data_IF_419127700532
#
_entry.id   IF_419127700532
#
_cell.length_a   1.000
_cell.length_b   1.000
_cell.length_c   1.000
_cell.angle_alpha   90.00
_cell.angle_beta   90.00
_cell.angle_gamma   90.00
#
_symmetry.space_group_name_H-M   'P 1'
#
loop_
_entity.id
_entity.type
_entity.pdbx_description
1 polymer ?
#
# COMPACT_ATOMS: atom_id res chain seq x y z
N UNK A 1 -7.94 24.03 -17.82
CA UNK A 1 -8.67 24.87 -16.56
C UNK A 1 -8.78 23.93 -16.01
N UNK A 2 -8.76 23.41 -14.69
CA UNK A 2 -9.68 22.68 -14.10
C UNK A 2 -11.12 23.61 -13.17
N UNK A 3 -11.84 23.21 -14.08
CA UNK A 3 -12.95 24.34 -13.64
C UNK A 3 -13.44 23.96 -12.13
N UNK A 4 -13.64 25.37 -11.73
CA UNK A 4 -13.35 25.26 -10.11
C UNK A 4 -14.47 23.99 -9.39
N UNK A 5 -13.56 23.42 -8.64
CA UNK A 5 -14.61 23.32 -7.46
C UNK A 5 -15.64 23.58 -7.33
N UNK A 6 -17.08 24.02 -7.94
CA UNK A 6 -18.01 24.79 -7.72
C UNK A 6 -18.36 24.10 -6.06
N UNK A 7 -19.00 24.76 -5.22
CA UNK A 7 -18.64 24.94 -3.79
C UNK A 7 -19.94 24.42 -3.39
N UNK A 8 -20.74 24.11 -4.23
CA UNK A 8 -22.28 23.89 -4.01
C UNK A 8 -22.55 22.58 -4.67
N UNK A 9 -21.37 21.95 -5.44
CA UNK A 9 -22.01 20.11 -5.94
C UNK A 9 -22.53 19.52 -5.22
N UNK A 10 -22.70 19.32 -3.76
CA UNK A 10 -23.33 18.22 -3.15
C UNK A 10 -24.13 19.49 -2.10
N UNK A 11 -24.47 21.01 -2.18
CA UNK A 11 -25.28 21.20 -1.49
C UNK A 11 -26.65 20.88 -1.54
N UNK A 12 -26.62 20.84 -0.23
CA UNK A 12 -28.48 19.99 0.76
C UNK A 12 -28.44 18.80 0.68
N UNK A 13 -26.77 17.88 0.24
CA UNK A 13 -26.81 16.28 0.58
C UNK A 13 -26.27 16.49 1.86
N UNK A 14 -26.62 15.62 2.97
CA UNK A 14 -26.16 14.56 4.06
C UNK A 14 -25.29 13.97 3.59
N UNK A 15 -23.95 13.92 3.98
CA UNK A 15 -23.16 12.65 3.48
C UNK A 15 -22.55 12.32 5.42
N UNK A 16 -22.66 11.10 5.34
CA UNK A 16 -22.14 10.26 6.51
C UNK A 16 -20.74 9.87 5.74
N UNK A 17 -19.86 9.86 6.54
CA UNK A 17 -18.31 9.55 6.81
C UNK A 17 -17.78 8.45 7.24
N UNK A 18 -17.59 7.39 7.48
CA UNK A 18 -17.42 6.28 8.07
C UNK A 18 -15.61 5.73 8.53
N UNK A 19 -15.29 6.23 9.36
CA UNK A 19 -13.87 6.52 9.85
C UNK A 19 -13.30 7.85 9.85
N UNK A 20 -12.85 8.26 11.34
CA UNK A 20 -11.94 9.14 10.81
C UNK A 20 -10.59 9.26 10.86
N UNK A 21 -10.14 8.36 10.12
CA UNK A 21 -8.52 8.02 9.67
C UNK A 21 -8.40 8.80 8.49
N UNK A 22 -7.32 9.04 8.25
CA UNK A 22 -6.60 10.04 7.38
C UNK A 22 -8.00 10.10 5.79
N UNK A 23 -8.25 9.26 5.03
CA UNK A 23 -9.02 8.61 4.24
C UNK A 23 -10.38 9.32 4.08
N UNK A 24 -10.97 8.97 5.23
CA UNK A 24 -12.23 9.31 6.20
C UNK A 24 -12.21 11.27 6.47
N UNK A 25 -11.12 11.35 7.22
CA UNK A 25 -10.67 13.13 7.28
C UNK A 25 -10.41 13.51 5.82
N UNK A 26 -10.15 13.37 4.70
CA UNK A 26 -9.89 14.14 3.71
C UNK A 26 -11.43 13.64 2.95
N UNK A 27 -12.25 13.03 2.94
CA UNK A 27 -13.26 12.29 2.22
C UNK A 27 -14.16 13.92 3.12
N UNK A 28 -14.12 13.81 4.37
CA UNK A 28 -15.24 14.84 5.20
C UNK A 28 -14.72 16.16 4.21
N UNK A 29 -13.45 16.72 4.57
CA UNK A 29 -13.02 18.01 3.98
C UNK A 29 -13.18 18.80 2.32
N UNK A 30 -13.20 17.36 1.78
CA UNK A 30 -13.83 17.19 0.18
C UNK A 30 -15.05 17.40 0.38
N UNK A 31 -15.69 16.68 0.93
CA UNK A 31 -17.58 16.98 0.73
C UNK A 31 -18.17 18.00 1.40
N UNK A 32 -17.33 18.49 2.75
CA UNK A 32 -17.85 19.63 3.06
C UNK A 32 -17.27 21.08 2.31
N UNK A 33 -15.81 21.03 1.63
CA UNK A 33 -15.65 22.14 0.59
C UNK A 33 -16.98 22.17 -0.57
N UNK A 34 -17.54 20.57 -1.07
CA UNK A 34 -18.45 20.80 -1.90
C UNK A 34 -20.20 21.36 -1.73
N UNK A 35 -19.72 21.67 -0.08
CA UNK A 35 -21.07 22.03 0.41
C UNK A 35 -21.90 21.28 1.03
N UNK A 36 -21.77 20.12 1.42
CA UNK A 36 -22.32 18.97 1.67
C UNK A 36 -22.66 19.22 3.56
N UNK A 37 -23.60 18.94 4.04
CA UNK A 37 -23.50 18.72 5.28
C UNK A 37 -23.21 17.48 5.77
N UNK A 38 -21.59 17.28 6.74
CA UNK A 38 -21.22 16.40 7.11
C UNK A 38 -21.22 15.75 7.67
N UNK A 39 -21.36 14.44 8.18
CA UNK A 39 -21.34 13.86 9.55
C UNK A 39 -20.16 12.70 9.94
N UNK A 40 -19.00 12.53 10.54
CA UNK A 40 -18.17 11.72 10.47
C UNK A 40 -18.59 10.64 11.85
N UNK A 41 -19.09 9.27 11.36
CA UNK A 41 -18.86 8.81 12.50
C UNK A 41 -17.65 7.67 12.73
N UNK A 42 -17.15 7.62 14.00
CA UNK A 42 -15.90 7.35 14.56
C UNK A 42 -15.92 6.50 15.90
N UNK A 43 -15.67 4.97 15.49
CA UNK A 43 -15.89 3.91 16.75
C UNK A 43 -15.19 4.58 18.07
N UNK A 44 -13.66 5.16 17.69
CA UNK A 44 -12.72 4.94 18.95
C UNK A 44 -13.83 6.37 19.83
N UNK A 45 -14.48 5.74 20.93
CA UNK A 45 -15.00 7.25 21.61
C UNK A 45 -13.47 8.02 22.15
N UNK A 46 -12.71 7.83 22.19
CA UNK A 46 -11.42 8.70 22.77
C UNK A 46 -10.32 9.22 21.32
N UNK A 47 -11.06 9.52 20.36
CA UNK A 47 -10.94 9.88 19.24
C UNK A 47 -10.52 11.14 19.39
N UNK A 48 -8.67 11.86 18.70
CA UNK A 48 -8.43 12.82 19.30
C UNK A 48 -9.18 14.38 18.53
N UNK A 49 -9.69 14.81 19.06
CA UNK A 49 -10.54 16.05 18.18
C UNK A 49 -9.69 16.82 18.12
N UNK A 50 -8.53 17.18 18.11
CA UNK A 50 -7.76 17.87 17.56
C UNK A 50 -7.58 18.15 15.68
N UNK A 51 -7.70 16.93 15.73
CA UNK A 51 -7.53 16.39 14.10
C UNK A 51 -8.73 17.13 13.46
N UNK A 52 -9.56 17.91 13.74
CA UNK A 52 -10.75 18.45 13.86
C UNK A 52 -11.13 19.76 13.38
N UNK A 53 -9.81 20.32 14.39
CA UNK A 53 -9.73 21.64 14.69
C UNK A 53 -9.59 22.81 13.32
N UNK A 54 -9.00 22.23 12.01
CA UNK A 54 -9.16 23.11 11.13
C UNK A 54 -10.16 23.72 10.56
N UNK A 55 -9.96 24.98 9.75
CA UNK A 55 -11.10 25.10 8.93
C UNK A 55 -12.15 25.06 8.33
N UNK A 56 -11.38 23.76 7.75
CA UNK A 56 -11.90 22.06 6.92
C UNK A 56 -13.11 21.67 7.08
N UNK A 57 -13.04 21.69 8.87
CA UNK A 57 -13.99 21.17 9.67
C UNK A 57 -15.15 21.67 10.01
N UNK A 58 -14.93 23.00 9.84
CA UNK A 58 -16.25 24.00 10.13
C UNK A 58 -18.02 23.59 10.27
N UNK A 59 -18.25 23.36 10.81
CA UNK A 59 -19.80 22.71 10.96
C UNK A 59 -20.07 20.93 10.27
N UNK A 60 -18.49 20.16 10.34
CA UNK A 60 -18.54 19.12 10.41
C UNK A 60 -19.22 18.80 11.56
N UNK A 61 -20.17 17.65 11.82
CA UNK A 61 -20.88 16.90 13.07
C UNK A 61 -19.90 15.73 13.35
N UNK A 62 -19.27 15.23 14.48
CA UNK A 62 -18.74 13.90 15.09
C UNK A 62 -19.41 13.10 15.84
N UNK A 63 -19.46 11.80 15.64
CA UNK A 63 -20.02 11.04 16.55
C UNK A 63 -18.94 10.17 16.49
N UNK A 64 -18.78 9.60 18.06
CA UNK A 64 -18.43 8.78 18.28
C UNK A 64 -18.72 7.26 18.90
N UNK A 65 -18.17 6.38 19.17
CA UNK A 65 -18.72 5.34 20.16
C UNK A 65 -19.31 4.27 18.83
N UNK A 66 -20.53 3.93 19.33
CA UNK A 66 -21.50 2.66 18.66
C UNK A 66 -22.52 3.00 17.79
N UNK A 67 -22.52 2.88 16.12
CA UNK A 67 -23.54 3.58 15.67
C UNK A 67 -24.26 2.70 15.33
N UNK A 68 -25.83 3.39 15.48
CA UNK A 68 -26.98 2.57 14.59
C UNK A 68 -27.65 3.45 13.81
N UNK A 69 -28.52 2.62 13.32
CA UNK A 69 -29.34 3.10 12.10
C UNK A 69 -30.06 4.81 11.95
N UNK A 70 -30.00 5.38 13.56
CA UNK A 70 -30.42 7.11 13.70
C UNK A 70 -29.10 7.83 12.62
N UNK A 71 -27.99 7.49 12.99
CA UNK A 71 -26.82 8.28 12.32
C UNK A 71 -26.51 8.07 10.75
N UNK A 72 -27.65 7.33 10.41
CA UNK A 72 -27.75 7.45 8.56
C UNK A 72 -28.85 7.58 8.51
N UNK A 73 -29.97 7.79 8.76
CA UNK A 73 -30.72 8.10 8.64
C UNK A 73 -31.90 8.92 7.70
N UNK A 74 -31.06 10.33 7.71
CA UNK A 74 -30.91 11.26 6.88
C UNK A 74 -29.94 11.50 5.35
N UNK A 75 -28.89 10.37 5.65
CA UNK A 75 -27.74 10.50 4.69
C UNK A 75 -28.09 10.28 3.09
N UNK A 76 -27.89 11.00 2.27
CA UNK A 76 -28.09 10.72 0.89
C UNK A 76 -26.88 9.81 0.51
N UNK A 77 -25.59 10.27 1.01
CA UNK A 77 -24.85 9.16 1.06
C UNK A 77 -23.47 8.70 2.22
N UNK A 78 -23.18 7.38 1.93
CA UNK A 78 -22.30 7.37 2.91
C UNK A 78 -20.85 7.19 2.22
N UNK A 79 -19.27 7.91 2.80
CA UNK A 79 -18.12 7.20 2.23
C UNK A 79 -17.26 6.47 3.50
N UNK A 80 -17.15 5.34 2.99
CA UNK A 80 -16.90 4.62 3.82
C UNK A 80 -14.82 4.60 3.52
N UNK A 81 -14.12 4.85 5.05
CA UNK A 81 -12.58 4.61 5.05
C UNK A 81 -11.83 3.11 4.73
N UNK A 82 -11.17 2.68 3.97
CA UNK A 82 -10.48 1.67 3.60
C UNK A 82 -10.75 0.57 4.32
N UNK A 83 -10.51 0.98 5.82
CA UNK A 83 -10.28 -0.10 6.79
C UNK A 83 -11.44 -0.44 7.58
N UNK A 84 -12.31 -0.01 7.02
CA UNK A 84 -13.92 -0.56 7.07
C UNK A 84 -14.95 -1.55 6.72
N UNK A 85 -15.50 -2.65 6.78
CA UNK A 85 -15.94 -3.34 5.76
C UNK A 85 -17.33 -2.98 5.35
N UNK A 86 -17.52 -2.47 4.45
CA UNK A 86 -18.75 -2.61 4.04
C UNK A 86 -19.99 -3.15 4.55
N UNK A 87 -19.81 -4.31 4.24
CA UNK A 87 -20.63 -5.75 5.66
C UNK A 87 -21.01 -5.16 6.43
N UNK A 88 -20.18 -4.30 7.18
CA UNK A 88 -20.71 -3.73 8.88
C UNK A 88 -21.22 -2.76 8.91
N UNK A 89 -21.62 -1.63 7.63
CA UNK A 89 -22.23 -0.40 7.70
C UNK A 89 -23.39 -0.81 6.83
N UNK A 90 -23.47 -1.54 6.21
CA UNK A 90 -24.44 -1.62 4.67
C UNK A 90 -26.02 -1.81 5.52
N UNK A 91 -26.31 -2.62 6.78
CA UNK A 91 -27.37 -2.76 7.37
C UNK A 91 -27.61 -2.01 8.57
N UNK A 92 -27.28 -0.70 8.33
CA UNK A 92 -27.45 0.31 9.31
C UNK A 92 -28.06 1.53 8.05
N UNK A 93 -27.54 1.36 6.75
CA UNK A 93 -27.53 2.70 6.07
C UNK A 93 -29.16 2.25 5.37
N UNK A 94 -30.09 3.49 5.19
CA UNK A 94 -31.43 3.21 4.40
C UNK A 94 -31.30 2.24 2.85
N UNK A 95 -32.26 2.12 2.64
CA UNK A 95 -32.18 1.39 1.35
C UNK A 95 -32.21 2.44 0.40
N UNK A 96 -31.40 2.25 -0.33
CA UNK A 96 -31.14 2.68 -1.39
C UNK A 96 -29.87 4.14 -1.53
N UNK A 97 -29.65 4.08 -0.61
CA UNK A 97 -28.20 4.91 0.19
C UNK A 97 -27.09 4.40 -0.36
N UNK A 98 -26.35 5.15 -1.85
CA UNK A 98 -25.22 4.36 -2.29
C UNK A 98 -24.11 4.36 -1.05
N UNK A 99 -23.20 3.82 -0.84
CA UNK A 99 -21.97 3.34 -0.02
C UNK A 99 -20.74 3.65 -1.00
N UNK A 100 -20.29 4.65 -0.96
CA UNK A 100 -18.95 5.42 -1.88
C UNK A 100 -17.46 4.83 -0.68
N UNK A 101 -15.98 4.43 -1.32
CA UNK A 101 -15.15 5.22 -1.34
C UNK A 101 -14.31 6.55 -1.26
N UNK A 102 -13.96 6.74 -0.60
CA UNK A 102 -12.92 8.28 -0.63
C UNK A 102 -12.79 8.17 -2.30
N UNK A 103 -11.50 7.69 -2.57
CA UNK A 103 -11.09 7.37 -4.20
C UNK A 103 -12.37 7.53 -5.11
N UNK A 104 -13.67 6.92 -4.73
CA UNK A 104 -14.71 7.26 -5.46
C UNK A 104 -15.37 8.61 -5.90
N UNK A 105 -15.23 9.09 -4.60
CA UNK A 105 -15.91 10.43 -3.99
C UNK A 105 -14.62 11.52 -4.99
N UNK A 106 -13.93 11.36 -4.34
CA UNK A 106 -12.58 11.93 -4.99
C UNK A 106 -12.47 11.90 -6.60
N UNK A 107 -12.95 11.17 -7.50
CA UNK A 107 -12.15 10.84 -8.85
C UNK A 107 -13.53 11.54 -9.63
N UNK A 108 -14.65 11.95 -9.08
CA UNK A 108 -15.77 12.53 -9.73
C UNK A 108 -15.04 13.93 -10.28
N UNK A 109 -14.04 14.57 -9.55
CA UNK A 109 -13.69 15.81 -9.51
C UNK A 109 -12.41 15.67 -10.20
N UNK A 110 -11.85 14.64 -10.75
CA UNK A 110 -10.50 14.36 -11.64
C UNK A 110 -10.63 14.29 -13.14
N UNK A 111 -9.81 15.09 -13.88
CA UNK A 111 -10.35 15.08 -15.67
C UNK A 111 -8.72 14.93 -15.77
N UNK A 112 -7.75 14.55 -15.51
CA UNK A 112 -6.01 14.49 -15.88
C UNK A 112 -6.07 12.91 -15.67
N UNK A 113 -5.22 12.41 -16.61
CA UNK A 113 -5.08 10.72 -16.55
C UNK A 113 -4.99 10.15 -15.54
N UNK A 114 -5.59 8.79 -15.26
CA UNK A 114 -5.07 8.04 -14.34
C UNK A 114 -4.38 7.10 -14.52
N UNK A 115 -3.34 6.42 -13.67
CA UNK A 115 -2.75 5.43 -13.91
C UNK A 115 -3.04 4.59 -12.20
N UNK A 116 -3.79 3.60 -11.98
CA UNK A 116 -3.88 2.97 -11.07
C UNK A 116 -3.38 1.72 -10.70
N UNK A 117 -2.40 1.31 -9.44
CA UNK A 117 -1.82 0.16 -9.47
C UNK A 117 -2.64 -0.60 -8.45
N UNK A 118 -3.15 -1.71 -8.58
CA UNK A 118 -3.14 -2.66 -7.90
C UNK A 118 -2.38 -4.27 -7.60
N UNK A 119 -2.83 -5.03 -6.76
CA UNK A 119 -2.09 -6.16 -6.47
C UNK A 119 -2.02 -6.89 -5.40
N UNK A 120 -1.48 -7.98 -4.92
CA UNK A 120 -1.47 -7.72 -3.56
C UNK A 120 -0.02 -7.25 -2.85
N UNK A 121 1.15 -7.50 -3.82
CA UNK A 121 2.47 -6.97 -3.45
C UNK A 121 2.80 -6.12 -5.01
N UNK A 122 3.98 -5.55 -4.51
CA UNK A 122 4.86 -4.33 -5.70
C UNK A 122 3.90 -3.44 -5.66
N UNK A 123 2.76 -2.53 -5.41
CA UNK A 123 2.17 -1.56 -5.38
C UNK A 123 2.60 -0.72 -5.35
N UNK A 124 3.18 -0.27 -4.09
CA UNK A 124 3.69 0.92 -3.48
C UNK A 124 4.84 1.22 -4.47
N UNK A 125 5.82 -0.18 -4.90
CA UNK A 125 7.41 0.17 -5.75
C UNK A 125 6.75 0.77 -7.32
N UNK A 126 5.88 0.69 -8.01
CA UNK A 126 5.17 0.46 -9.06
C UNK A 126 4.69 1.45 -9.11
N UNK A 127 3.87 1.81 -8.28
CA UNK A 127 3.44 3.48 -8.34
C UNK A 127 4.90 4.50 -8.06
N UNK A 128 5.67 4.48 -7.48
CA UNK A 128 6.62 5.00 -7.20
C UNK A 128 7.57 5.23 -8.65
N UNK A 129 7.83 3.99 -8.90
CA UNK A 129 8.41 3.53 -10.19
C UNK A 129 7.70 4.82 -11.53
N UNK A 130 6.33 4.51 -11.93
CA UNK A 130 6.15 5.06 -12.46
C UNK A 130 5.96 6.53 -12.38
N UNK A 131 5.81 7.40 -11.47
CA UNK A 131 5.39 8.56 -11.16
C UNK A 131 7.14 8.90 -11.41
N UNK A 132 7.73 8.18 -11.08
CA UNK A 132 9.44 9.04 -11.08
C UNK A 132 10.02 8.91 -12.38
N UNK A 133 9.51 7.94 -12.64
CA UNK A 133 9.81 7.72 -14.35
C UNK A 133 9.21 9.10 -15.28
N UNK A 134 7.78 9.13 -15.33
CA UNK A 134 7.17 10.14 -15.71
C UNK A 134 7.25 11.68 -15.85
N UNK A 135 8.10 11.94 -14.20
CA UNK A 135 8.82 13.34 -13.67
C UNK A 135 10.07 13.27 -14.65
N UNK A 136 10.78 12.55 -14.68
CA UNK A 136 11.82 12.52 -15.82
C UNK A 136 11.65 12.68 -17.43
N UNK A 137 10.37 12.45 -17.82
CA UNK A 137 9.79 13.04 -18.38
C UNK A 137 9.11 14.53 -18.89
N UNK A 138 9.52 15.15 -18.11
CA UNK A 138 9.41 16.75 -17.56
C UNK A 138 7.59 16.31 -16.76
N UNK A 139 6.78 15.40 -16.84
CA UNK A 139 5.55 15.49 -16.18
C UNK A 139 5.72 15.99 -15.18
N UNK A 140 4.43 16.74 -14.76
CA UNK A 140 4.03 17.01 -13.17
C UNK A 140 3.03 15.81 -13.25
N UNK A 141 3.86 14.89 -11.79
CA UNK A 141 2.39 13.80 -11.51
C UNK A 141 2.17 14.02 -9.57
N UNK A 142 1.25 13.74 -9.39
CA UNK A 142 0.49 13.84 -8.52
C UNK A 142 1.01 11.84 -8.35
N UNK A 143 1.31 11.68 -6.74
CA UNK A 143 1.66 9.94 -6.69
C UNK A 143 0.76 10.02 -5.41
N UNK A 144 0.01 9.24 -5.56
CA UNK A 144 -1.21 9.14 -3.76
C UNK A 144 -2.25 7.85 -4.06
N UNK A 145 -3.17 7.79 -3.68
CA UNK A 145 -4.22 7.05 -3.06
C UNK A 145 -3.75 6.32 -1.68
N UNK A 146 -4.00 4.80 -1.94
CA UNK A 146 -3.48 4.18 -0.51
C UNK A 146 -2.30 4.34 -0.32
N UNK A 147 -1.32 4.90 -1.13
CA UNK A 147 0.32 5.55 -1.41
C UNK A 147 0.02 6.57 -0.20
N UNK A 148 -0.69 7.02 1.13
CA UNK A 148 -0.01 8.03 2.08
C UNK A 148 -0.93 9.33 1.62
N UNK A 149 -0.80 9.96 0.76
CA UNK A 149 -1.73 10.79 0.45
C UNK A 149 -3.26 10.94 -0.56
N UNK A 150 -4.66 11.29 0.15
CA UNK A 150 -5.76 10.57 -0.45
C UNK A 150 -5.87 11.36 -1.97
N UNK A 151 -7.00 10.57 -2.25
CA UNK A 151 -7.27 11.67 -4.07
C UNK A 151 -8.07 12.70 -3.58
N UNK A 152 -8.92 12.63 -2.78
CA UNK A 152 -9.33 13.89 -1.87
C UNK A 152 -8.63 15.09 -1.53
N UNK A 153 -7.25 15.05 -0.78
CA UNK A 153 -5.94 15.65 -0.96
C UNK A 153 -5.85 16.80 -2.21
N UNK A 154 -5.57 15.93 -2.83
CA UNK A 154 -4.66 16.17 -4.61
C UNK A 154 -6.20 17.11 -5.08
N UNK A 155 -7.46 17.09 -4.76
CA UNK A 155 -8.52 17.85 -5.09
C UNK A 155 -8.66 18.65 -4.54
N UNK A 156 -8.81 19.07 -3.32
CA UNK A 156 -8.47 20.32 -2.53
C UNK A 156 -7.36 21.70 -2.75
N UNK A 157 -6.26 20.78 -2.88
CA UNK A 157 -4.94 21.29 -3.02
C UNK A 157 -4.59 22.00 -4.48
N UNK A 158 -5.68 22.22 -4.93
CA UNK A 158 -5.74 22.60 -6.34
C UNK A 158 -4.81 22.66 -7.73
N UNK A 159 -3.57 21.31 -6.86
CA UNK A 159 -2.67 21.52 -7.62
C UNK A 159 -2.98 21.29 -9.64
N UNK A 160 -2.35 21.96 -10.48
CA UNK A 160 -2.10 21.51 -11.68
C UNK A 160 -1.09 20.04 -11.67
N UNK A 161 -1.57 19.22 -12.07
CA UNK A 161 -0.80 17.92 -12.14
C UNK A 161 -0.84 17.65 -13.93
N UNK A 162 -0.06 16.84 -14.63
CA UNK A 162 -0.43 16.23 -16.03
C UNK A 162 -1.00 15.06 -16.30
N UNK A 163 -0.56 14.34 -14.82
CA UNK A 163 -1.64 12.53 -14.58
C UNK A 163 -1.37 12.86 -13.03
N UNK A 164 -2.27 11.23 -12.57
CA UNK A 164 -2.14 10.88 -11.52
C UNK A 164 -1.94 9.21 -11.61
N UNK A 165 -0.86 9.33 -10.32
CA UNK A 165 -0.23 7.46 -10.47
C UNK A 165 -0.75 6.98 -9.09
N UNK A 166 -1.59 6.56 -8.71
CA UNK A 166 -2.39 6.48 -7.62
C UNK A 166 -2.34 4.65 -7.21
N UNK A 167 -1.65 4.30 -6.10
CA UNK A 167 -1.93 3.02 -5.53
C UNK A 167 -3.54 2.79 -4.92
N UNK A 168 -3.78 1.44 -5.42
CA UNK A 168 -5.52 1.36 -5.11
C UNK A 168 -5.36 0.09 -3.91
N UNK A 169 -6.18 -0.37 -3.07
CA UNK A 169 -6.20 -1.23 -2.31
C UNK A 169 -7.88 -2.07 -2.89
N UNK A 170 -7.60 -3.37 -2.57
CA UNK A 170 -9.39 -3.82 -2.82
C UNK A 170 -10.30 -3.51 -2.08
N UNK A 171 -9.87 -2.52 -0.56
CA UNK A 171 -11.23 -1.72 0.24
C UNK A 171 -11.50 -0.91 -0.49
N UNK A 172 -10.71 -0.31 -1.16
CA UNK A 172 -10.97 1.39 -1.99
C UNK A 172 -11.82 1.27 -3.13
N UNK A 173 -11.44 -0.45 -4.13
CA UNK A 173 -12.40 -0.92 -4.71
C UNK A 173 -13.79 -1.32 -4.90
N UNK A 174 -13.64 -1.77 -3.61
CA UNK A 174 -15.15 -2.10 -3.47
C UNK A 174 -16.22 -0.85 -3.23
N UNK A 175 -15.53 -0.19 -2.95
CA UNK A 175 -16.70 1.17 -2.82
C UNK A 175 -16.50 2.41 -3.72
N UNK A 176 -16.01 1.64 -5.13
CA UNK A 176 -16.08 1.73 -6.49
C UNK A 176 -17.03 1.65 -7.46
N UNK A 177 -18.14 2.43 -8.29
CA UNK A 177 -18.69 1.98 -8.98
C UNK A 177 -18.12 3.03 -10.49
N UNK A 178 -17.63 3.93 -10.30
CA UNK A 178 -17.96 4.73 -11.65
C UNK A 178 -16.07 5.25 -11.44
N UNK A 179 -14.97 4.61 -11.06
CA UNK A 179 -13.74 5.29 -10.92
C UNK A 179 -13.07 4.25 -12.36
N UNK A 180 -12.12 5.35 -13.18
CA UNK A 180 -12.00 5.44 -14.41
C UNK A 180 -10.65 5.49 -14.72
N UNK A 181 -9.41 4.68 -14.37
CA UNK A 181 -8.03 5.04 -14.88
C UNK A 181 -7.97 4.32 -16.37
N UNK A 182 -7.32 5.51 -16.81
CA UNK A 182 -6.82 5.49 -18.21
C UNK A 182 -5.86 4.34 -18.76
N UNK A 183 -5.14 3.91 -17.51
CA UNK A 183 -4.26 2.71 -17.38
C UNK A 183 -4.35 2.01 -15.85
N UNK A 184 -4.81 0.82 -16.27
CA UNK A 184 -5.05 -0.27 -14.72
C UNK A 184 -4.20 -1.03 -14.75
N UNK A 185 -3.27 -1.44 -13.55
CA UNK A 185 -2.05 -2.59 -13.68
C UNK A 185 -2.54 -3.31 -12.21
N UNK A 186 -2.71 -5.07 -12.64
CA UNK A 186 -2.91 -5.95 -11.62
C UNK A 186 -1.63 -6.24 -11.92
N UNK A 187 -0.76 -6.40 -10.67
CA UNK A 187 0.68 -6.77 -10.43
C UNK A 187 0.59 -8.07 -10.43
N UNK A 188 -0.50 -9.14 -9.15
CA UNK A 188 -0.32 -10.01 -8.74
C UNK A 188 -0.92 -10.49 -7.87
N UNK A 189 -1.69 -11.82 -7.73
CA UNK A 189 -2.77 -11.94 -6.68
C UNK A 189 -1.70 -13.25 -5.64
N UNK A 190 -2.08 -13.15 -4.38
CA UNK A 190 -1.80 -14.12 -3.32
C UNK A 190 -2.88 -13.97 -2.35
N UNK A 191 -3.31 -14.79 -1.63
CA UNK A 191 -4.08 -14.87 -0.21
C UNK A 191 -3.68 -14.10 0.79
N UNK A 192 -4.80 -13.08 0.77
CA UNK A 192 -4.53 -12.28 1.92
C UNK A 192 -5.66 -11.54 2.34
N UNK A 193 -5.60 -10.98 3.54
CA UNK A 193 -7.03 -9.74 3.73
C UNK A 193 -8.25 -10.89 3.59
N UNK A 194 -8.25 -11.94 4.52
CA UNK A 194 -9.36 -13.00 4.32
C UNK A 194 -10.21 -12.71 5.89
N UNK A 195 -9.54 -11.84 6.97
CA UNK A 195 -10.16 -10.78 7.86
C UNK A 195 -11.04 -10.13 7.62
N UNK A 196 -10.83 -9.39 5.86
CA UNK A 196 -11.96 -8.64 5.44
C UNK A 196 -12.91 -8.67 4.30
N UNK A 197 -12.15 -9.64 3.83
CA UNK A 197 -13.25 -10.36 2.45
C UNK A 197 -13.53 -11.97 3.27
N UNK A 198 -15.12 -11.78 2.70
CA UNK A 198 -15.36 -13.52 2.73
C UNK A 198 -14.71 -14.38 2.28
N UNK A 199 -14.14 -14.71 1.39
CA UNK A 199 -13.33 -15.96 0.54
C UNK A 199 -12.53 -14.73 -0.23
N UNK A 200 -11.27 -15.93 -1.05
CA UNK A 200 -10.51 -15.30 -1.89
C UNK A 200 -11.37 -14.97 -3.26
N UNK A 201 -11.98 -15.48 -3.59
CA UNK A 201 -12.37 -14.78 -4.90
C UNK A 201 -13.36 -13.32 -5.08
N UNK A 202 -13.78 -13.03 -3.79
CA UNK A 202 -14.38 -11.51 -2.90
C UNK A 202 -13.26 -10.81 -3.54
N UNK A 203 -11.98 -11.10 -2.92
CA UNK A 203 -10.88 -10.13 -2.59
C UNK A 203 -10.50 -10.16 -4.54
N UNK A 204 -10.36 -11.39 -4.66
CA UNK A 204 -10.14 -11.12 -6.70
C UNK A 204 -10.78 -9.99 -6.99
N UNK A 205 -12.51 -10.49 -7.01
CA UNK A 205 -12.98 -9.67 -7.84
C UNK A 205 -13.22 -8.20 -7.28
N UNK A 206 -12.80 -7.60 -6.27
CA UNK A 206 -13.00 -6.58 -5.64
C UNK A 206 -11.22 -5.65 -7.26
N UNK A 207 -10.15 -6.11 -6.92
CA UNK A 207 -8.99 -5.67 -7.30
C UNK A 207 -9.49 -5.93 -8.79
N UNK A 208 -10.10 -6.55 -9.57
CA UNK A 208 -10.39 -7.01 -11.27
C UNK A 208 -11.82 -5.67 -11.35
N UNK A 209 -12.34 -4.94 -10.05
CA UNK A 209 -13.29 -4.36 -10.92
C UNK A 209 -12.19 -2.65 -10.64
N UNK A 210 -11.39 -3.09 -10.62
CA UNK A 210 -10.33 -1.33 -11.34
C UNK A 210 -10.36 -1.48 -12.88
N UNK A 211 -10.51 -2.57 -13.65
CA UNK A 211 -10.67 -2.74 -14.89
C UNK A 211 -12.31 -2.41 -15.77
N UNK A 212 -13.21 -1.76 -14.63
CA UNK A 212 -15.23 -2.21 -14.76
C UNK A 212 -15.33 -1.17 -15.42
N UNK A 213 -14.88 0.19 -15.50
CA UNK A 213 -15.29 1.24 -16.50
C UNK A 213 -14.39 1.65 -17.83
N UNK A 214 -13.54 0.97 -17.64
CA UNK A 214 -12.16 1.10 -19.16
C UNK A 214 -12.88 1.13 -20.38
N UNK A 215 -12.31 1.42 -21.27
CA UNK A 215 -13.28 1.30 -22.95
C UNK A 215 -12.50 1.31 -23.67
N UNK A 216 -12.32 0.92 -24.64
CA UNK A 216 -11.03 0.11 -25.66
C UNK A 216 -9.96 1.25 -25.94
N UNK A 217 -9.89 2.79 -25.49
CA UNK A 217 -9.17 3.68 -25.24
C UNK A 217 -8.06 3.58 -23.99
N UNK A 218 -8.46 3.11 -23.54
CA UNK A 218 -7.25 2.63 -22.03
C UNK A 218 -6.97 1.53 -22.33
N UNK A 219 -6.05 1.09 -21.33
CA UNK A 219 -4.68 -0.12 -21.21
C UNK A 219 -4.99 -1.08 -19.84
N UNK A 220 -5.75 -1.90 -20.22
CA UNK A 220 -5.07 -2.83 -18.63
C UNK A 220 -3.82 -3.61 -18.82
N UNK A 221 -2.85 -3.64 -17.68
CA UNK A 221 -1.83 -4.60 -17.81
C UNK A 221 -1.92 -5.45 -16.54
N UNK A 222 -1.47 -6.45 -17.02
CA UNK A 222 -2.42 -7.50 -16.27
C UNK A 222 -1.30 -8.50 -15.89
N UNK A 223 -0.91 -9.22 -14.87
CA UNK A 223 0.31 -10.24 -14.88
C UNK A 223 0.11 -11.25 -15.67
N UNK A 224 0.60 -12.04 -16.04
CA UNK A 224 -0.13 -13.00 -17.25
C UNK A 224 -0.55 -14.30 -16.36
N UNK A 225 -0.48 -14.46 -15.21
CA UNK A 225 -0.67 -15.57 -14.18
C UNK A 225 -2.30 -15.55 -13.89
N UNK A 226 -2.75 -13.99 -13.82
CA UNK A 226 -3.67 -13.84 -13.61
C UNK A 226 -4.96 -13.96 -14.95
N UNK A 227 -4.45 -14.46 -16.52
CA UNK A 227 -5.09 -14.24 -17.61
C UNK A 227 -6.47 -15.02 -17.67
N UNK A 228 -5.95 -15.87 -16.84
CA UNK A 228 -7.05 -17.24 -17.37
C UNK A 228 -8.66 -16.91 -16.45
N UNK A 229 -8.20 -16.11 -14.75
CA UNK A 229 -9.30 -15.52 -14.19
C UNK A 229 -9.74 -14.43 -14.63
N UNK A 230 -8.81 -13.47 -15.35
CA UNK A 230 -9.40 -11.98 -15.51
C UNK A 230 -10.26 -12.18 -17.04
N UNK A 231 -9.94 -13.06 -17.77
CA UNK A 231 -10.63 -13.26 -19.27
C UNK A 231 -12.20 -13.90 -18.79
N UNK A 232 -11.97 -14.65 -17.58
CA UNK A 232 -13.44 -15.15 -17.67
C UNK A 232 -14.67 -14.69 -16.95
N UNK A 233 -14.26 -13.01 -16.61
CA UNK A 233 -15.18 -12.32 -15.77
C UNK A 233 -15.58 -11.30 -17.20
N UNK A 234 -15.20 -11.26 -18.69
CA UNK A 234 -16.32 -9.83 -19.01
C UNK A 234 -16.18 -8.79 -19.18
N UNK A 235 -15.43 -8.40 -17.67
CA UNK A 235 -15.33 -6.99 -17.89
C UNK A 235 -14.28 -6.11 -18.62
N UNK A 236 -13.02 -6.77 -19.30
CA UNK A 236 -12.09 -6.08 -19.65
C UNK A 236 -12.73 -5.69 -21.45
N UNK A 237 -13.23 -4.44 -21.10
CA UNK A 237 -13.44 -3.58 -22.28
C UNK A 237 -12.22 -3.18 -23.20
N UNK A 238 -11.12 -2.53 -22.46
CA UNK A 238 -10.04 -1.89 -22.66
C UNK A 238 -9.24 -2.89 -23.57
N UNK A 239 -8.24 -2.36 -24.06
CA UNK A 239 -6.62 -2.69 -24.40
C UNK A 239 -5.69 -4.07 -23.50
N UNK A 240 -5.52 -4.57 -23.90
CA UNK A 240 -4.96 -5.54 -23.04
C UNK A 240 -3.25 -5.99 -23.40
N UNK A 241 -2.61 -6.00 -22.16
CA UNK A 241 -1.09 -6.34 -22.02
C UNK A 241 -1.06 -7.30 -20.94
N UNK A 242 -0.92 -8.43 -21.21
CA UNK A 242 -0.12 -9.41 -20.36
C UNK A 242 1.34 -9.47 -19.93
N UNK A 243 1.77 -9.18 -19.00
CA UNK A 243 3.11 -9.00 -18.82
C UNK A 243 3.53 -10.07 -18.13
N UNK A 244 5.06 -10.79 -18.43
CA UNK A 244 5.95 -11.13 -17.16
C UNK A 244 7.00 -10.50 -17.03
N UNK A 245 8.20 -11.23 -15.99
CA UNK A 245 9.58 -10.44 -15.83
C UNK A 245 10.30 -10.47 -16.65
N UNK A 246 10.70 -10.06 -17.15
CA UNK A 246 12.06 -9.89 -18.66
C UNK A 246 12.93 -10.04 -18.62
N UNK A 247 13.53 -9.70 -17.46
CA UNK A 247 14.58 -9.23 -17.19
C UNK A 247 15.60 -8.16 -17.63
N UNK A 248 14.61 -7.22 -18.33
CA UNK A 248 15.44 -6.46 -19.52
C UNK A 248 15.66 -5.30 -18.77
N UNK A 249 15.30 -4.67 -17.58
CA UNK A 249 15.22 -3.88 -17.06
C UNK A 249 16.32 -4.02 -15.67
N UNK A 250 17.32 -3.12 -15.21
CA UNK A 250 18.17 -3.23 -13.97
C UNK A 250 18.21 -1.79 -13.08
N UNK A 251 17.63 -2.19 -12.00
CA UNK A 251 18.00 -0.89 -10.53
C UNK A 251 18.79 -1.17 -9.78
N UNK A 252 19.52 -0.57 -9.86
CA UNK A 252 20.92 -0.81 -8.65
C UNK A 252 20.61 -0.98 -7.80
N UNK A 253 19.15 -0.41 -6.61
CA UNK A 253 18.36 -0.57 -5.54
C UNK A 253 17.19 -1.58 -5.60
N UNK A 254 16.88 -2.18 -6.66
CA UNK A 254 16.11 -2.91 -6.61
C UNK A 254 16.48 -4.46 -7.04
N UNK A 255 16.00 -5.13 -6.17
CA UNK A 255 16.40 -6.47 -5.99
C UNK A 255 15.49 -7.40 -6.70
N UNK A 256 15.83 -8.87 -7.13
CA UNK A 256 14.70 -9.97 -7.29
C UNK A 256 14.07 -9.90 -8.04
N UNK A 257 13.11 -11.11 -8.79
CA UNK A 257 12.17 -11.42 -9.69
C UNK A 257 11.30 -10.68 -9.79
N UNK A 258 10.64 -10.42 -8.32
CA UNK A 258 9.20 -9.64 -8.19
C UNK A 258 9.43 -8.19 -8.79
N UNK A 259 10.83 -7.68 -8.39
CA UNK A 259 10.81 -6.15 -8.52
C UNK A 259 11.50 -5.75 -10.48
N UNK A 260 11.72 -7.20 -10.49
CA UNK A 260 11.50 -7.28 -12.67
C UNK A 260 10.22 -6.96 -13.21
N UNK A 261 9.04 -7.69 -11.89
CA UNK A 261 7.46 -7.45 -12.53
C UNK A 261 7.12 -5.96 -12.20
N UNK A 262 7.71 -5.58 -11.44
CA UNK A 262 7.27 -4.04 -10.70
C UNK A 262 7.92 -3.41 -11.87
N UNK A 263 9.01 -3.30 -12.55
CA UNK A 263 9.62 -2.83 -13.59
C UNK A 263 9.13 -2.84 -14.87
N UNK A 264 8.85 -4.21 -15.42
CA UNK A 264 7.69 -4.39 -16.77
C UNK A 264 6.56 -3.48 -16.60
N UNK A 265 5.95 -4.02 -15.58
CA UNK A 265 4.68 -3.49 -15.28
C UNK A 265 4.76 -1.66 -14.94
N UNK A 266 4.93 -1.19 -14.52
CA UNK A 266 5.76 0.47 -14.85
C UNK A 266 6.45 1.19 -16.15
N UNK A 267 6.89 0.33 -16.94
CA UNK A 267 7.50 0.87 -18.26
C UNK A 267 6.38 0.54 -19.29
N UNK A 268 5.25 -0.34 -19.21
CA UNK A 268 4.33 -0.56 -19.81
C UNK A 268 3.06 0.73 -19.97
N UNK A 269 3.04 0.60 -18.42
CA UNK A 269 2.29 2.19 -18.04
C UNK A 269 3.14 3.05 -18.61
N UNK A 270 4.13 3.61 -18.68
CA UNK A 270 4.86 4.70 -18.96
C UNK A 270 4.52 4.56 -20.22
N UNK A 271 5.45 3.69 -20.92
CA UNK A 271 4.73 3.43 -22.83
C UNK A 271 3.75 4.18 -22.94
N UNK A 272 2.63 3.39 -22.47
CA UNK A 272 1.53 4.08 -22.99
C UNK A 272 1.14 5.63 -22.77
N UNK A 273 1.50 6.35 -22.53
CA UNK A 273 1.60 7.84 -22.38
C UNK A 273 3.42 8.23 -23.60
N UNK A 274 3.68 7.89 -23.69
CA UNK A 274 5.03 8.39 -25.14
C UNK A 274 6.23 7.48 -24.54
N UNK A 275 6.58 7.25 -23.49
CA UNK A 275 8.03 6.67 -22.97
C UNK A 275 8.61 5.99 -23.69
N UNK A 276 9.95 6.07 -24.38
CA UNK A 276 10.84 5.15 -24.83
C UNK A 276 11.75 4.21 -23.65
N UNK A 277 11.94 3.08 -24.16
CA UNK A 277 12.48 2.22 -23.35
C UNK A 277 14.26 2.32 -22.65
N UNK A 278 14.57 3.32 -23.55
CA UNK A 278 16.10 4.06 -22.88
C UNK A 278 15.71 5.00 -21.96
N UNK A 279 14.74 6.14 -22.52
CA UNK A 279 14.51 7.11 -21.13
C UNK A 279 14.25 6.30 -19.76
N UNK A 280 13.28 5.24 -20.25
CA UNK A 280 12.70 4.31 -18.45
C UNK A 280 14.00 3.94 -17.98
N UNK A 281 14.96 3.03 -18.43
CA UNK A 281 16.26 2.76 -18.14
C UNK A 281 17.20 3.65 -17.65
N UNK A 282 17.08 4.96 -18.30
CA UNK A 282 17.66 5.58 -17.42
C UNK A 282 17.22 5.96 -16.02
N UNK A 283 16.07 6.42 -15.75
CA UNK A 283 15.26 6.37 -15.12
C UNK A 283 15.38 6.11 -13.41
N UNK A 284 15.27 4.47 -13.99
CA UNK A 284 15.87 3.11 -12.95
C UNK A 284 17.38 3.90 -12.50
N UNK A 285 18.54 4.53 -12.92
CA UNK A 285 19.63 4.83 -11.89
C UNK A 285 19.24 5.40 -10.75
N UNK A 286 19.01 6.05 -11.05
CA UNK A 286 18.49 7.27 -9.74
C UNK A 286 17.25 6.77 -9.00
N UNK A 287 16.42 6.19 -9.26
CA UNK A 287 15.03 5.45 -8.63
C UNK A 287 15.73 5.43 -7.33
N UNK A 288 14.86 5.91 -6.23
CA UNK A 288 14.67 5.99 -5.05
C UNK A 288 13.68 4.68 -4.49
N UNK A 289 13.75 3.54 -3.71
CA UNK A 289 12.73 2.56 -3.39
C UNK A 289 12.00 3.88 -1.93
N UNK A 290 11.03 3.19 -1.67
CA UNK A 290 10.21 3.71 -0.77
C UNK A 290 10.81 3.43 0.71
N UNK A 291 11.47 4.02 1.43
CA UNK A 291 11.66 3.65 2.75
C UNK A 291 11.06 2.32 2.96
N UNK A 292 11.89 1.71 3.96
CA UNK A 292 11.41 0.42 4.86
C UNK A 292 10.79 -0.57 3.82
N UNK A 293 11.31 -0.55 2.58
CA UNK A 293 10.97 -1.92 1.95
C UNK A 293 12.10 -2.46 1.05
N UNK A 294 12.74 -3.22 1.61
CA UNK A 294 14.02 -3.78 1.37
C UNK A 294 14.88 -2.94 0.96
N UNK A 295 15.02 -2.09 1.82
CA UNK A 295 15.73 -0.57 1.38
C UNK A 295 17.33 -0.87 1.64
N UNK A 296 18.26 -1.15 0.99
CA UNK A 296 19.17 -1.16 1.46
C UNK A 296 19.94 0.77 1.65
N UNK A 297 19.70 0.54 3.11
CA UNK A 297 20.56 2.21 3.36
C UNK A 297 21.74 1.81 4.24
N UNK A 298 22.26 1.08 4.29
CA UNK A 298 24.15 0.80 4.74
C UNK A 298 24.54 -0.39 3.61
N UNK A 299 25.79 0.21 3.09
CA UNK A 299 26.97 -1.06 2.63
C UNK A 299 28.19 -0.80 3.34
N UNK A 300 28.82 -1.33 4.40
CA UNK A 300 29.77 -1.18 4.93
C UNK A 300 30.71 -2.27 5.32
N UNK A 301 31.57 -2.24 5.21
CA UNK A 301 32.85 -3.74 5.18
C UNK A 301 32.67 -4.71 4.97
N UNK A 302 31.99 -4.64 3.34
CA UNK A 302 31.70 -5.53 2.31
C UNK A 302 30.10 -6.62 3.14
N UNK A 303 29.71 -6.17 4.36
CA UNK A 303 28.21 -6.38 4.53
C UNK A 303 27.08 -5.21 4.24
N UNK A 304 25.99 -5.52 4.19
CA UNK A 304 24.81 -5.16 3.10
C UNK A 304 23.83 -5.00 4.26
N UNK A 305 23.00 -3.90 4.93
CA UNK A 305 22.10 -3.45 5.93
C UNK A 305 20.90 -3.26 5.24
N UNK A 306 19.74 -4.61 5.56
CA UNK A 306 18.33 -3.98 4.58
C UNK A 306 17.47 -3.36 5.48
N UNK A 307 16.29 -2.91 5.03
CA UNK A 307 15.37 -2.18 6.18
C UNK A 307 14.56 -2.87 5.30
N UNK A 308 13.38 -3.50 5.85
CA UNK A 308 12.41 -4.21 4.93
C UNK A 308 11.08 -4.33 6.31
N UNK A 309 11.01 -2.95 7.21
CA UNK A 309 10.19 -2.76 8.17
C UNK A 309 8.79 -3.01 7.78
N UNK A 310 8.30 -2.48 6.65
CA UNK A 310 6.97 -2.85 5.76
C UNK A 310 7.05 -4.48 5.66
N UNK A 311 7.23 -5.06 5.77
CA UNK A 311 6.90 -7.02 5.57
C UNK A 311 6.26 -7.53 6.83
N UNK A 312 5.04 -7.15 6.73
CA UNK A 312 4.23 -7.99 7.90
C UNK A 312 3.36 -8.77 7.22
N UNK A 313 4.04 -9.78 6.63
CA UNK A 313 3.37 -10.81 5.84
C UNK A 313 4.20 -12.22 6.02
N UNK A 314 4.02 -13.31 5.64
CA UNK A 314 4.81 -14.36 5.70
C UNK A 314 5.33 -14.03 3.83
N UNK A 315 4.24 -13.79 2.70
CA UNK A 315 4.89 -13.82 1.62
C UNK A 315 6.14 -12.39 1.46
N UNK A 316 5.50 -11.23 2.31
CA UNK A 316 6.72 -9.94 2.58
C UNK A 316 7.84 -10.45 2.62
N UNK A 317 8.01 -11.78 3.69
CA UNK A 317 9.44 -12.15 4.28
C UNK A 317 10.06 -13.33 3.27
N UNK A 318 9.22 -13.73 2.43
CA UNK A 318 9.24 -14.94 1.14
C UNK A 318 10.10 -13.96 0.16
N UNK A 319 9.19 -13.04 -0.06
CA UNK A 319 10.25 -11.79 -0.87
C UNK A 319 11.12 -11.39 -0.52
N UNK A 320 11.38 -10.79 0.67
CA UNK A 320 12.68 -10.58 0.77
C UNK A 320 14.04 -10.99 1.25
N UNK A 321 13.59 -12.50 1.26
CA UNK A 321 14.78 -13.67 1.39
C UNK A 321 14.88 -14.21 0.27
N UNK A 322 14.56 -14.24 -0.98
CA UNK A 322 14.47 -14.46 -2.07
C UNK A 322 15.59 -13.23 -2.73
N UNK A 323 15.28 -12.06 -2.26
CA UNK A 323 15.65 -10.91 -3.12
C UNK A 323 17.24 -10.41 -2.54
N UNK A 324 17.89 -11.03 -1.63
CA UNK A 324 19.17 -11.01 -1.42
C UNK A 324 19.85 -12.39 -0.99
N UNK A 325 21.23 -12.51 -1.62
CA UNK A 325 22.02 -13.47 -1.53
C UNK A 325 22.10 -14.24 0.12
N UNK A 326 22.59 -15.16 0.04
CA UNK A 326 23.03 -15.56 1.27
C UNK A 326 24.64 -15.33 1.38
N UNK A 327 24.75 -15.60 3.18
CA UNK A 327 24.14 -15.60 4.58
C UNK A 327 23.29 -14.51 4.73
N UNK A 328 22.13 -14.54 5.33
CA UNK A 328 21.53 -13.70 5.72
C UNK A 328 21.50 -14.07 7.39
N UNK A 329 21.47 -12.74 8.07
CA UNK A 329 20.92 -12.44 9.26
C UNK A 329 19.61 -12.00 9.59
N UNK A 330 18.53 -12.38 9.88
CA UNK A 330 17.52 -12.22 9.89
C UNK A 330 16.98 -11.80 11.35
N UNK A 331 16.18 -10.57 11.07
CA UNK A 331 15.40 -10.01 12.41
C UNK A 331 13.87 -10.12 12.26
N UNK A 332 13.23 -10.99 13.38
CA UNK A 332 11.70 -10.87 12.71
C UNK A 332 11.08 -10.96 14.04
N UNK A 333 10.25 -10.40 14.16
CA UNK A 333 9.33 -10.18 15.39
C UNK A 333 8.27 -9.00 15.61
N UNK A 334 7.61 -8.79 16.05
CA UNK A 334 6.60 -7.91 16.77
C UNK A 334 5.28 -8.81 16.35
N UNK A 335 3.46 -8.43 16.61
CA UNK A 335 2.40 -9.02 17.09
C UNK A 335 2.04 -9.85 15.73
N UNK A 336 1.84 -10.98 16.09
CA UNK A 336 1.23 -11.86 14.73
C UNK A 336 -0.25 -11.58 14.77
N UNK A 337 -0.36 -11.56 13.50
CA UNK A 337 -1.60 -11.55 12.56
C UNK A 337 -1.89 -12.47 12.03
N UNK A 338 -1.42 -13.60 11.74
CA UNK A 338 -2.26 -14.96 10.77
C UNK A 338 -0.77 -15.39 9.96
N UNK A 339 -0.79 -16.34 9.32
CA UNK A 339 -0.33 -16.57 7.82
C UNK A 339 0.47 -17.71 8.80
N UNK A 340 1.10 -19.17 8.04
CA UNK A 340 1.69 -19.90 8.42
C UNK A 340 3.26 -20.07 7.86
N UNK A 341 4.35 -19.59 9.32
CA UNK A 341 5.52 -19.08 8.73
C UNK A 341 6.20 -20.16 8.10
N UNK A 342 5.97 -21.73 8.50
CA UNK A 342 6.52 -23.28 8.47
C UNK A 342 6.38 -23.18 7.12
N UNK A 343 5.86 -22.71 6.06
CA UNK A 343 6.17 -22.31 4.52
C UNK A 343 7.38 -21.72 3.91
N UNK A 344 8.08 -21.06 5.22
CA UNK A 344 8.91 -20.56 4.45
C UNK A 344 10.44 -21.22 5.62
N UNK A 345 10.12 -21.94 6.49
CA UNK A 345 11.06 -23.28 6.48
C UNK A 345 11.94 -23.84 5.66
N UNK A 346 12.17 -24.22 4.28
CA UNK A 346 13.20 -24.11 3.41
C UNK A 346 13.92 -23.17 2.88
N UNK A 347 13.13 -22.06 3.14
CA UNK A 347 14.20 -20.61 2.55
C UNK A 347 14.94 -20.16 3.49
N UNK A 348 14.43 -20.34 5.04
CA UNK A 348 15.27 -20.14 6.50
C UNK A 348 16.60 -20.91 6.36
N UNK A 349 16.41 -22.27 6.04
CA UNK A 349 17.29 -23.07 5.77
C UNK A 349 18.34 -23.13 4.82
N UNK A 350 17.62 -22.42 3.68
CA UNK A 350 18.81 -22.77 2.70
C UNK A 350 19.44 -20.81 2.57
N UNK A 351 18.83 -19.90 3.56
CA UNK A 351 19.26 -18.23 3.17
C UNK A 351 19.63 -17.57 4.61
N UNK A 352 19.11 -18.14 5.79
CA UNK A 352 19.60 -17.69 6.94
C UNK A 352 20.49 -18.54 7.80
N UNK A 353 21.82 -17.51 7.82
CA UNK A 353 22.60 -18.43 8.86
C UNK A 353 22.02 -18.58 10.48
N UNK A 354 21.56 -17.21 10.86
CA UNK A 354 20.77 -16.86 11.99
C UNK A 354 19.70 -15.92 12.04
N UNK A 355 18.72 -16.32 13.18
CA UNK A 355 17.38 -15.34 13.26
C UNK A 355 17.48 -14.94 14.46
N UNK A 356 17.09 -13.72 14.61
CA UNK A 356 17.21 -12.68 15.58
C UNK A 356 15.88 -12.12 16.12
N UNK A 357 15.27 -13.14 16.90
CA UNK A 357 13.42 -12.31 17.17
C UNK A 357 13.44 -11.42 18.30
N UNK A 358 12.63 -11.16 18.05
CA UNK A 358 12.16 -9.46 19.18
C UNK A 358 10.97 -9.33 19.52
N UNK A 359 10.45 -9.05 20.27
CA UNK A 359 8.90 -8.36 20.81
C UNK A 359 8.11 -9.65 20.96
N UNK A 360 6.95 -9.80 20.83
CA UNK A 360 5.68 -10.67 21.32
C UNK A 360 5.32 -11.65 19.93
N UNK A 361 6.23 -12.09 19.08
CA UNK A 361 6.06 -12.89 18.08
C UNK A 361 6.69 -14.89 18.76
N UNK A 362 7.31 -14.56 19.20
CA UNK A 362 8.79 -15.55 19.75
C UNK A 362 8.35 -17.15 19.53
N UNK A 363 6.85 -17.54 20.12
CA UNK A 363 6.71 -18.49 20.14
C UNK A 363 6.87 -19.14 18.13
N UNK A 364 5.65 -18.30 17.45
CA UNK A 364 5.10 -18.27 16.18
C UNK A 364 6.64 -19.06 15.54
N UNK A 365 7.56 -17.94 15.31
CA UNK A 365 8.58 -18.21 14.87
C UNK A 365 9.45 -19.54 15.06
N UNK A 366 9.52 -19.43 16.73
CA UNK A 366 10.59 -20.84 17.23
C UNK A 366 9.75 -22.01 16.66
N UNK A 367 8.24 -22.16 16.45
CA UNK A 367 7.90 -23.40 16.23
C UNK A 367 8.19 -23.14 14.89
N UNK A 368 8.18 -22.54 13.97
CA UNK A 368 7.87 -22.75 12.18
C UNK A 368 9.96 -23.00 12.18
N UNK A 369 10.64 -21.76 13.06
CA UNK A 369 12.12 -22.16 12.53
C UNK A 369 13.33 -22.89 12.92
N UNK A 370 12.75 -23.49 14.03
CA UNK A 370 13.85 -23.67 15.84
C UNK A 370 14.74 -24.58 14.82
N UNK A 371 14.09 -25.67 14.03
CA UNK A 371 15.01 -26.77 13.19
C UNK A 371 15.70 -26.58 12.28
N UNK A 372 15.67 -25.50 11.26
CA UNK A 372 16.08 -25.17 10.44
C UNK A 372 17.01 -23.67 10.29
N UNK A 373 17.40 -23.29 11.80
CA UNK A 373 18.45 -22.29 11.54
C UNK A 373 18.76 -22.29 12.91
N UNK A 374 19.98 -21.55 13.68
CA UNK A 374 19.84 -20.95 14.69
C UNK A 374 19.23 -19.64 15.48
N UNK A 375 18.19 -19.51 16.15
CA UNK A 375 17.42 -18.79 16.66
C UNK A 375 17.69 -18.29 18.07
N UNK A 376 17.79 -16.56 18.13
CA UNK A 376 18.16 -16.29 19.67
C UNK A 376 16.96 -15.22 19.61
N UNK A 377 16.51 -15.19 21.04
CA UNK A 377 15.44 -14.24 21.67
C UNK A 377 15.99 -12.57 21.93
N UNK A 378 15.30 -11.72 21.84
CA UNK A 378 15.69 -10.34 22.30
C UNK A 378 14.42 -9.99 22.76
N UNK A 379 14.08 -9.08 24.07
CA UNK A 379 13.26 -8.64 24.36
C UNK A 379 12.37 -6.98 23.66
N UNK A 380 13.51 -6.83 22.73
CA UNK A 380 13.53 -5.68 21.99
C UNK A 380 14.28 -5.68 20.41
N UNK A 381 13.82 -4.60 19.90
CA UNK A 381 14.59 -5.15 17.99
C UNK A 381 15.96 -4.13 18.42
N UNK A 382 16.19 -3.23 19.35
CA UNK A 382 17.57 -2.57 19.82
C UNK A 382 18.89 -3.57 20.47
N UNK A 383 18.36 -4.57 21.02
CA UNK A 383 18.87 -5.26 21.18
C UNK A 383 19.77 -6.67 20.14
N UNK A 384 18.14 -7.20 19.38
CA UNK A 384 18.23 -7.68 18.40
C UNK A 384 19.41 -7.61 17.50
N UNK A 385 19.11 -5.72 16.71
CA UNK A 385 20.05 -5.19 15.65
C UNK A 385 21.20 -5.10 16.40
N UNK A 386 21.56 -4.88 17.25
CA UNK A 386 23.09 -4.46 17.79
C UNK A 386 23.47 -5.99 17.57
N UNK A 387 22.75 -7.23 18.11
CA UNK A 387 23.49 -8.46 17.76
C UNK A 387 23.91 -9.11 16.89
N UNK A 388 22.79 -8.66 15.93
CA UNK A 388 23.02 -8.98 14.09
C UNK A 388 24.12 -8.53 13.94
N UNK A 389 24.32 -6.74 14.37
CA UNK A 389 25.55 -6.15 13.35
C UNK A 389 26.57 -6.94 14.37
N UNK A 390 26.71 -6.97 15.32
CA UNK A 390 28.36 -7.50 15.70
C UNK A 390 28.73 -8.58 15.43
N UNK A 391 27.57 -10.03 14.75
CA UNK A 391 27.67 -11.07 14.93
C UNK A 391 28.24 -11.03 13.25
N UNK A 392 27.93 -10.14 12.92
CA UNK A 392 27.99 -9.94 11.13
C UNK A 392 29.20 -9.88 10.22
N UNK A 393 29.45 -10.68 9.47
CA UNK A 393 30.95 -10.93 8.57
C UNK A 393 30.75 -10.50 7.64
N UNK A 394 31.97 -9.88 7.08
CA UNK A 394 32.06 -9.56 4.91
C UNK A 394 31.43 -10.38 4.58
N UNK A 395 30.27 -9.67 3.58
CA UNK A 395 29.32 -11.44 3.09
C UNK A 395 28.23 -11.10 3.36
N UNK A 396 27.84 -10.85 4.65
CA UNK A 396 26.40 -11.20 5.09
C UNK A 396 25.66 -9.75 5.01
N UNK A 397 24.29 -10.40 4.52
CA UNK A 397 23.20 -9.22 4.66
C UNK A 397 22.65 -9.46 6.28
N UNK A 398 22.50 -8.30 6.80
CA UNK A 398 21.71 -7.79 8.13
C UNK A 398 20.20 -7.32 7.44
N UNK A 399 19.52 -8.25 7.40
CA UNK A 399 17.78 -8.30 7.17
C UNK A 399 16.98 -7.94 8.02
N UNK A 400 16.04 -6.41 8.37
CA UNK A 400 15.22 -6.53 9.26
C UNK A 400 14.01 -6.81 8.08
N UNK A 401 13.18 -7.93 8.37
CA UNK A 401 11.91 -8.35 7.49
C UNK A 401 11.18 -9.15 8.48
N UNK A 402 9.95 -8.01 9.44
CA UNK A 402 9.68 -8.49 10.36
C UNK A 402 8.36 -9.79 10.48
N UNK A 403 8.08 -9.87 9.32
CA UNK A 403 6.46 -10.63 9.47
C UNK A 403 5.19 -10.28 9.83
N UNK A 404 5.67 -9.66 10.49
CA UNK A 404 4.25 -9.29 11.43
C UNK A 404 4.29 -7.46 11.66
N UNK A 405 3.45 -7.30 12.61
CA UNK A 405 2.76 -5.70 13.16
C UNK A 405 3.82 -5.47 14.02
N UNK A 406 3.85 -4.24 13.87
CA UNK A 406 4.93 -3.38 14.76
C UNK A 406 4.60 -2.69 16.16
N UNK A 407 2.88 -3.26 16.61
CA UNK A 407 2.04 -2.20 17.97
C UNK A 407 2.44 -2.60 19.15
N UNK A 408 3.37 -3.59 19.21
CA UNK A 408 3.94 -4.12 20.67
C UNK A 408 4.96 -3.15 21.09
N UNK A 409 5.74 -2.56 20.37
CA UNK A 409 7.06 -1.76 20.45
C UNK A 409 7.20 -0.60 20.01
N UNK A 410 6.56 -0.22 19.09
CA UNK A 410 6.56 0.93 18.02
C UNK A 410 5.24 1.67 17.41
N UNK A 411 4.51 2.40 17.02
CA UNK A 411 3.32 3.25 16.82
C UNK A 411 3.12 2.53 15.60
N UNK A 412 3.86 2.51 14.65
CA UNK A 412 4.17 1.95 13.07
C UNK A 412 5.17 1.10 12.59
N UNK A 413 5.07 0.90 11.74
CA UNK A 413 6.48 0.33 10.76
C UNK A 413 7.85 1.22 10.41
N UNK A 414 6.74 2.47 10.33
CA UNK A 414 8.00 3.59 9.68
C UNK A 414 9.00 3.52 10.78
N UNK A 415 8.36 3.58 12.43
CA UNK A 415 8.96 4.09 13.65
C UNK A 415 10.09 2.74 13.50
N UNK A 416 9.78 2.09 13.70
CA UNK A 416 10.47 0.30 13.79
C UNK A 416 11.96 0.65 13.20
N UNK A 417 11.28 0.73 11.51
CA UNK A 417 12.42 0.43 10.66
C UNK A 417 13.56 1.68 10.75
N UNK A 418 12.91 3.14 11.23
CA UNK A 418 13.95 3.89 11.76
C UNK A 418 14.75 3.88 13.30
N UNK A 419 14.46 3.39 13.61
CA UNK A 419 15.08 2.59 15.11
C UNK A 419 15.88 1.49 14.47
N UNK A 420 15.52 0.69 13.76
CA UNK A 420 16.85 -0.50 13.17
C UNK A 420 17.67 0.61 12.47
N UNK A 421 17.37 1.73 11.83
CA UNK A 421 18.53 2.08 11.06
C UNK A 421 19.55 2.47 12.01
N UNK A 422 18.94 3.14 13.07
CA UNK A 422 19.85 4.70 13.94
C UNK A 422 20.55 3.11 14.87
N UNK A 423 19.93 2.50 15.43
CA UNK A 423 20.86 1.41 16.00
C UNK A 423 21.85 0.74 15.58
N UNK A 424 21.97 0.38 14.40
CA UNK A 424 22.90 0.06 12.93
C UNK A 424 24.17 1.07 13.07
N UNK A 425 23.61 2.16 12.59
CA UNK A 425 24.49 3.08 12.49
C UNK A 425 25.47 3.81 13.90
N UNK A 426 24.86 3.39 14.79
CA UNK A 426 25.26 3.69 16.25
C UNK A 426 26.41 2.49 16.43
N UNK A 427 25.89 1.27 16.71
CA UNK A 427 26.72 0.26 16.60
C UNK A 427 27.84 -0.13 15.77
N UNK A 428 28.00 0.55 14.52
CA UNK A 428 29.12 0.69 13.84
C UNK A 428 30.03 1.91 13.98
N UNK A 429 29.14 2.65 14.39
CA UNK A 429 30.42 4.56 15.02
C UNK A 429 30.33 4.86 13.86
N UNK A 430 28.84 5.25 13.07
CA UNK A 430 28.79 6.10 12.15
C UNK A 430 27.97 7.30 12.60
N UNK A 431 27.61 7.41 13.70
CA UNK A 431 26.86 8.49 14.29
C UNK A 431 27.87 9.76 14.89
#
# INVERSE_FOLDING_TARGET
MKELIHSEQLKGHNVAVVGAGRSGLSAAALARALGARVRILEKNEQFDKDKLAGPEFNGVELITGAHGKEHFADAHMVVISPGIPIKGVKDLVPEGTKIFSELELASWFVHEPIIAVTGSNGKTTTTMLIAHALEKMGKKVFAGGNLGTPLSDYVLSRDNCDMLVLEVSSFQLQGCSGFHPSVGIFLNFSINHLDHHRHEQEYFMAKAGLFARQNEKDLAIIALELKQEMEQLDILKSRRVYFVPSGRFSCPRLSGEHNQANMEAAYLACRYFGMDENVFSQALNDFMPPPHRQEIFLKYDRKIFVNDSKATTVQAVSAALKAFDAPIRLLAGGIYKGGDFSELAPLINQKAVKVYLFGAGREVFEKAWKKETDIEYFPDLDEAAARAAAESTPGDTVLLSPGTASFDLFNNYMERGDAFKARIHMVLGLT
#
